data_IF_065066744567
#
_entry.id   IF_065066744567
#
_cell.length_a   1.000
_cell.length_b   1.000
_cell.length_c   1.000
_cell.angle_alpha   90.00
_cell.angle_beta   90.00
_cell.angle_gamma   90.00
#
_symmetry.space_group_name_H-M   'P 1'
#
loop_
_entity.id
_entity.type
_entity.pdbx_description
1 polymer ?
#
# COMPACT_ATOMS: atom_id res chain seq x y z
N UNK A 1 3.41 -1.60 12.11
CA UNK A 1 2.42 -0.60 10.72
C UNK A 1 0.87 -0.40 11.65
N UNK A 2 0.46 0.78 10.99
CA UNK A 2 -0.73 1.29 11.70
C UNK A 2 -1.88 0.51 11.98
N UNK A 3 -2.39 0.45 12.92
CA UNK A 3 -3.76 -0.43 12.82
C UNK A 3 -4.81 -0.54 11.45
N UNK A 4 -5.06 0.61 10.73
CA UNK A 4 -5.29 0.29 9.46
C UNK A 4 -5.33 -0.41 8.38
N UNK A 5 -4.21 -0.96 8.23
CA UNK A 5 -3.22 -1.73 7.40
C UNK A 5 -4.03 -3.09 7.63
N UNK A 6 -4.70 -3.30 8.79
CA UNK A 6 -4.62 -5.16 9.41
C UNK A 6 -6.34 -5.42 8.77
N UNK A 7 -7.16 -4.27 8.24
CA UNK A 7 -8.21 -4.54 7.44
C UNK A 7 -8.09 -4.67 5.86
N UNK A 8 -6.84 -4.32 5.17
CA UNK A 8 -6.75 -4.37 4.18
C UNK A 8 -6.32 -5.98 3.68
N UNK A 9 -6.52 -6.58 2.15
CA UNK A 9 -5.91 -7.59 1.72
C UNK A 9 -4.99 -7.34 0.37
N UNK A 10 -4.30 -6.04 0.68
CA UNK A 10 -3.65 -5.99 -0.56
C UNK A 10 -1.85 -5.99 0.59
N UNK A 11 -0.79 -6.80 -0.53
CA UNK A 11 0.15 -7.37 0.15
C UNK A 11 1.03 -5.75 0.46
N UNK A 12 0.98 -5.06 1.09
CA UNK A 12 1.64 -3.39 1.48
C UNK A 12 2.97 -4.27 1.57
N UNK A 13 4.01 -2.97 1.42
CA UNK A 13 5.54 -3.09 1.11
C UNK A 13 5.64 -1.82 1.86
N UNK A 14 6.88 -1.68 2.69
CA UNK A 14 7.61 -0.89 3.49
C UNK A 14 8.26 0.27 2.71
N UNK A 15 8.12 1.66 2.20
CA UNK A 15 9.27 2.41 1.35
C UNK A 15 10.65 1.71 1.70
N UNK A 16 11.47 1.86 0.56
CA UNK A 16 12.79 1.67 0.42
C UNK A 16 13.45 1.34 -0.57
N UNK A 17 14.72 1.33 -1.13
CA UNK A 17 15.03 0.58 -2.24
C UNK A 17 14.65 -0.51 -2.76
N UNK A 18 14.38 -1.33 -1.60
CA UNK A 18 13.84 -2.90 -1.87
C UNK A 18 12.14 -2.72 -2.42
N UNK A 19 12.00 -2.19 -2.79
CA UNK A 19 10.41 -2.10 -3.29
C UNK A 19 10.52 -1.75 -4.63
N UNK A 20 11.37 -0.76 -5.00
CA UNK A 20 12.46 -0.39 -6.71
C UNK A 20 12.90 -1.57 -7.00
N UNK A 21 13.55 -1.87 -6.51
CA UNK A 21 14.93 -3.60 -6.51
C UNK A 21 13.75 -4.77 -7.19
N UNK A 22 12.18 -4.86 -6.26
CA UNK A 22 11.46 -6.03 -6.97
C UNK A 22 10.38 -5.06 -8.00
N UNK A 23 10.18 -4.43 -8.34
CA UNK A 23 9.51 -3.44 -9.24
C UNK A 23 9.78 -3.42 -10.77
N UNK A 24 11.57 -3.11 -10.88
CA UNK A 24 12.30 -3.39 -11.85
C UNK A 24 12.19 -4.92 -12.29
N UNK A 25 12.57 -5.61 -10.91
CA UNK A 25 13.03 -7.36 -11.52
C UNK A 25 11.35 -7.88 -12.38
N UNK A 26 10.39 -7.38 -11.58
CA UNK A 26 9.62 -8.22 -11.73
C UNK A 26 8.19 -7.26 -13.23
N UNK A 27 9.09 -6.10 -13.68
CA UNK A 27 8.47 -5.46 -14.41
C UNK A 27 7.40 -4.83 -14.22
N UNK A 28 6.61 -4.58 -13.06
CA UNK A 28 5.10 -4.06 -12.59
C UNK A 28 5.85 -2.73 -11.59
N UNK A 29 4.79 -1.71 -12.55
CA UNK A 29 4.81 -0.44 -11.87
C UNK A 29 4.96 -0.49 -10.45
N UNK A 30 5.23 0.45 -9.35
CA UNK A 30 4.80 0.65 -7.95
C UNK A 30 3.24 1.76 -7.76
N UNK A 31 2.78 0.73 -6.77
CA UNK A 31 1.30 1.66 -6.47
C UNK A 31 1.86 2.56 -5.11
N UNK A 32 1.88 3.38 -4.92
CA UNK A 32 2.48 4.53 -3.57
C UNK A 32 0.89 5.19 -3.20
N UNK A 33 0.66 4.22 -1.85
CA UNK A 33 -0.34 5.05 -1.27
C UNK A 33 0.29 5.79 -0.17
N UNK A 34 0.17 6.87 0.15
CA UNK A 34 0.39 7.97 0.99
C UNK A 34 -0.70 7.97 1.91
N UNK A 35 -0.76 7.69 3.13
CA UNK A 35 -1.31 7.75 4.29
C UNK A 35 -1.11 8.28 5.46
N UNK A 36 -1.85 9.04 6.28
CA UNK A 36 -1.96 9.52 7.64
C UNK A 36 -2.70 8.66 8.52
N UNK A 37 -2.63 8.62 9.98
CA UNK A 37 -3.38 7.73 10.56
C UNK A 37 -4.70 8.58 11.20
N UNK A 38 -4.83 9.42 11.20
CA UNK A 38 -5.71 10.64 11.25
C UNK A 38 -6.61 10.89 10.42
N UNK A 39 -6.57 10.52 9.00
CA UNK A 39 -7.65 10.19 7.67
C UNK A 39 -8.74 9.54 7.81
N UNK A 40 -9.51 10.33 7.87
CA UNK A 40 -11.57 9.42 7.66
C UNK A 40 -10.80 8.70 6.49
N UNK A 41 -10.62 9.74 5.37
CA UNK A 41 -10.50 9.10 3.75
C UNK A 41 -9.50 8.13 3.67
N UNK A 42 -8.44 8.20 4.24
CA UNK A 42 -7.53 6.75 4.59
C UNK A 42 -7.94 5.34 4.89
N UNK A 43 -8.84 5.65 5.94
CA UNK A 43 -9.31 4.84 6.86
C UNK A 43 -10.78 3.94 6.04
N UNK A 44 -11.83 4.50 5.06
CA UNK A 44 -12.57 4.53 4.40
C UNK A 44 -12.00 3.56 3.08
N UNK A 45 -10.66 4.04 2.46
CA UNK A 45 -10.17 3.52 1.75
C UNK A 45 -9.89 2.02 2.14
N UNK A 46 -9.02 2.05 3.28
CA UNK A 46 -8.64 0.18 3.86
C UNK A 46 -9.75 -0.37 3.35
N UNK A 47 -11.00 0.42 4.49
CA UNK A 47 -11.85 -1.09 4.61
C UNK A 47 -13.02 -0.91 3.84
N UNK A 48 -12.98 -0.82 2.50
CA UNK A 48 -14.23 -0.73 1.45
C UNK A 48 -12.81 -1.08 0.38
N UNK A 49 -12.03 -0.75 -0.45
CA UNK A 49 -11.36 -0.75 -1.37
C UNK A 49 -10.35 -1.72 -1.85
N UNK A 50 -9.08 -1.62 -0.15
CA UNK A 50 -8.08 -1.89 -0.24
C UNK A 50 -8.81 -3.66 0.52
N UNK A 51 -10.37 -3.45 1.00
CA UNK A 51 -10.36 -4.81 2.36
C UNK A 51 -11.07 -5.69 1.13
N UNK A 52 -11.70 -5.18 -0.27
CA UNK A 52 -12.54 -5.94 -1.46
C UNK A 52 -11.26 -7.02 -2.22
N UNK A 53 -11.21 -8.43 -2.50
CA UNK A 53 -10.83 -9.14 -2.45
C UNK A 53 -10.08 -9.25 -3.89
N UNK A 54 -11.13 -8.55 -4.93
CA UNK A 54 -11.10 -8.68 -6.37
C UNK A 54 -10.11 -7.86 -6.72
N UNK A 55 -9.95 -6.26 -5.80
CA UNK A 55 -9.44 -5.11 -6.11
C UNK A 55 -8.00 -5.69 -5.35
N UNK A 56 -7.70 -5.90 -4.18
CA UNK A 56 -6.48 -6.29 -3.66
C UNK A 56 -6.00 -7.27 -4.56
N UNK A 57 -6.39 -8.56 -5.22
CA UNK A 57 -5.92 -9.36 -6.13
C UNK A 57 -5.08 -8.91 -7.51
N UNK A 58 -6.13 -8.25 -7.99
CA UNK A 58 -5.75 -6.98 -9.10
C UNK A 58 -4.52 -6.06 -8.92
N UNK A 59 -4.28 -5.26 -7.30
CA UNK A 59 -3.34 -4.95 -7.14
C UNK A 59 -2.00 -6.00 -6.36
N UNK A 60 -2.18 -6.93 -5.75
CA UNK A 60 -1.01 -7.88 -5.68
C UNK A 60 -0.39 -8.45 -7.17
N UNK A 61 -1.53 -8.23 -8.42
CA UNK A 61 -1.07 -9.06 -9.00
C UNK A 61 -0.45 -8.15 -10.26
N UNK A 62 -0.76 -6.95 -10.33
CA UNK A 62 -0.49 -6.23 -11.19
C UNK A 62 0.61 -5.19 -10.92
N UNK A 63 1.02 -4.49 -9.57
CA UNK A 63 1.39 -3.54 -8.95
C UNK A 63 2.94 -4.19 -8.00
N UNK A 64 3.78 -3.21 -7.60
CA UNK A 64 4.36 -3.32 -6.51
C UNK A 64 3.84 -2.37 -5.29
N UNK A 65 2.76 -2.75 -4.17
CA UNK A 65 2.63 -2.16 -3.55
C UNK A 65 3.08 -1.60 -1.80
N UNK A 66 3.24 -0.08 -2.45
CA UNK A 66 4.36 0.42 -1.05
C UNK A 66 3.26 1.58 -0.21
N UNK A 67 3.21 1.31 1.04
CA UNK A 67 2.63 2.17 1.90
C UNK A 67 3.25 3.01 2.62
N UNK A 68 2.61 4.19 3.14
CA UNK A 68 4.18 5.21 3.60
C UNK A 68 2.86 6.16 3.85
N UNK A 69 3.16 6.12 5.84
CA UNK A 69 2.52 7.23 6.53
C UNK A 69 3.61 8.46 6.53
N UNK A 70 2.32 9.64 5.47
CA UNK A 70 3.05 10.54 5.80
C UNK A 70 3.88 11.51 6.75
N UNK A 71 2.72 11.18 7.84
CA UNK A 71 3.72 11.61 9.08
C UNK A 71 4.78 11.63 9.30
N UNK A 72 5.92 10.30 9.17
CA UNK A 72 6.94 9.56 9.66
C UNK A 72 7.91 10.32 9.26
N UNK A 73 7.93 11.11 7.99
CA UNK A 73 8.68 12.28 7.45
C UNK A 73 9.99 10.67 6.80
N UNK A 74 9.53 9.84 5.90
CA UNK A 74 10.56 9.12 5.64
C UNK A 74 11.80 9.79 4.30
N UNK A 75 12.69 9.91 5.31
CA UNK A 75 14.21 10.11 4.83
C UNK A 75 14.57 9.58 3.53
#
# INVERSE_FOLDING_TARGET
MTESADATKVEWREWGQKAFDVADRAAKPVLLALVTPWSAECREMDTTTYAEPRIAANINDGFVPVRVDADRHPR
#
